data_IF_998313276731
#
_entry.id   IF_998313276731
#
_cell.length_a   1.000
_cell.length_b   1.000
_cell.length_c   1.000
_cell.angle_alpha   90.00
_cell.angle_beta   90.00
_cell.angle_gamma   90.00
#
_symmetry.space_group_name_H-M   'P 1'
#
loop_
_entity.id
_entity.type
_entity.pdbx_description
1 polymer ?
#
# COMPACT_ATOMS: atom_id res chain seq x y z
N UNK A 1 -26.19 -45.01 17.11
CA UNK A 1 -25.59 -44.97 15.89
C UNK A 1 -25.32 -43.91 16.00
N UNK A 2 -23.90 -43.28 16.38
CA UNK A 2 -23.02 -41.60 16.22
C UNK A 2 -23.20 -41.27 14.43
N UNK A 3 -23.72 -41.05 13.92
CA UNK A 3 -23.65 -40.42 12.26
C UNK A 3 -22.89 -39.32 12.78
N UNK A 4 -21.38 -39.59 12.40
CA UNK A 4 -20.46 -38.44 11.97
C UNK A 4 -20.82 -37.66 10.80
N UNK A 5 -20.92 -36.47 10.98
CA UNK A 5 -21.00 -35.69 9.29
C UNK A 5 -19.66 -35.41 9.29
N UNK A 6 -19.52 -36.01 7.87
CA UNK A 6 -17.94 -35.22 7.14
C UNK A 6 -18.49 -34.04 7.18
N UNK A 7 -17.63 -33.27 7.28
CA UNK A 7 -17.84 -31.48 6.02
C UNK A 7 -17.41 -31.92 4.91
N UNK A 8 -18.55 -31.43 3.90
CA UNK A 8 -18.24 -31.33 2.57
C UNK A 8 -17.33 -30.28 2.19
N UNK A 9 -16.28 -30.97 1.51
CA UNK A 9 -15.47 -29.65 0.83
C UNK A 9 -16.17 -29.78 -0.32
N UNK A 10 -16.03 -27.98 -0.30
CA UNK A 10 -16.83 -26.95 -1.29
C UNK A 10 -15.61 -26.83 -2.09
N UNK A 11 -15.58 -27.91 -3.43
CA UNK A 11 -14.91 -27.25 -4.26
C UNK A 11 -15.16 -26.17 -5.18
N UNK A 12 -14.02 -24.76 -5.03
CA UNK A 12 -14.43 -23.62 -5.25
C UNK A 12 -14.22 -22.65 -4.37
N UNK A 13 -14.43 -23.21 -2.59
CA UNK A 13 -14.16 -22.32 -1.95
C UNK A 13 -13.15 -21.62 -1.45
N UNK A 14 -12.24 -22.58 -1.59
CA UNK A 14 -10.96 -21.51 -1.52
C UNK A 14 -10.12 -20.34 -2.85
N UNK A 15 -11.10 -21.14 -4.23
CA UNK A 15 -10.41 -19.87 -5.05
C UNK A 15 -11.26 -18.59 -5.32
N UNK A 16 -12.21 -18.53 -4.57
CA UNK A 16 -13.28 -17.31 -4.03
C UNK A 16 -12.58 -16.60 -2.37
N UNK A 17 -12.02 -17.21 -1.90
CA UNK A 17 -11.53 -17.16 -0.89
C UNK A 17 -10.14 -16.60 -0.86
N UNK A 18 -9.29 -16.72 -1.91
CA UNK A 18 -8.47 -16.22 -2.59
C UNK A 18 -8.46 -15.38 -3.24
N UNK A 19 -9.15 -15.01 -4.14
CA UNK A 19 -9.91 -13.61 -4.61
C UNK A 19 -10.29 -12.85 -3.67
N UNK A 20 -10.53 -12.99 -2.97
CA UNK A 20 -11.01 -12.35 -1.41
C UNK A 20 -9.87 -11.77 -1.08
N UNK A 21 -8.84 -12.41 -0.21
CA UNK A 21 -7.86 -11.91 0.50
C UNK A 21 -6.76 -11.01 -0.40
N UNK A 22 -6.82 -11.64 -1.61
CA UNK A 22 -6.20 -10.64 -2.87
C UNK A 22 -6.48 -9.32 -2.94
N UNK A 23 -7.30 -9.47 -3.04
CA UNK A 23 -8.58 -7.50 -3.04
C UNK A 23 -8.10 -7.06 -2.24
N UNK A 24 -8.21 -7.38 -0.60
CA UNK A 24 -8.04 -6.90 0.43
C UNK A 24 -6.99 -6.30 0.50
N UNK A 25 -5.34 -7.08 0.27
CA UNK A 25 -4.26 -6.90 -0.08
C UNK A 25 -3.94 -5.44 -0.96
N UNK A 26 -4.49 -6.20 -2.10
CA UNK A 26 -4.62 -5.21 -3.28
C UNK A 26 -5.35 -3.61 -2.47
N UNK A 27 -6.56 -3.57 -1.74
CA UNK A 27 -6.57 -2.42 -1.41
C UNK A 27 -6.28 -1.36 -0.27
N UNK A 28 -5.67 -2.16 0.46
CA UNK A 28 -4.48 -1.85 1.51
C UNK A 28 -2.81 -1.30 0.93
N UNK A 29 -2.68 -1.66 -0.21
CA UNK A 29 -1.34 -1.40 -0.72
C UNK A 29 -1.26 -0.01 -1.49
N UNK A 30 -2.56 0.51 -1.62
CA UNK A 30 -2.67 1.82 -2.95
C UNK A 30 -2.12 2.75 -2.07
N UNK A 31 -2.24 3.25 -0.53
CA UNK A 31 -1.73 4.45 0.13
C UNK A 31 0.01 4.17 0.11
N UNK A 32 0.41 3.60 0.19
CA UNK A 32 2.24 2.94 0.38
C UNK A 32 2.64 2.94 -1.28
N UNK A 33 2.00 2.20 -2.43
CA UNK A 33 2.05 2.84 -3.57
C UNK A 33 2.26 4.00 -4.29
N UNK A 34 1.36 4.91 -3.83
CA UNK A 34 1.10 6.44 -3.89
C UNK A 34 2.30 7.07 -3.87
N UNK A 35 2.18 6.97 -2.34
CA UNK A 35 3.77 8.13 -2.01
C UNK A 35 5.24 7.56 -2.03
N UNK A 36 4.97 6.30 -2.33
CA UNK A 36 6.18 5.55 -3.18
C UNK A 36 6.40 5.89 -4.25
N UNK A 37 5.88 5.98 -5.44
CA UNK A 37 5.77 6.71 -6.61
C UNK A 37 6.26 8.22 -6.50
N UNK A 38 5.64 8.76 -5.81
CA UNK A 38 5.97 10.06 -5.64
C UNK A 38 7.47 10.19 -5.25
N UNK A 39 7.81 9.78 -4.28
CA UNK A 39 9.35 9.71 -3.78
C UNK A 39 10.11 9.51 -4.68
N UNK A 40 10.25 8.52 -5.65
CA UNK A 40 10.75 7.95 -6.58
C UNK A 40 10.67 9.03 -7.75
N UNK A 41 9.63 9.47 -7.96
CA UNK A 41 9.74 10.24 -8.99
C UNK A 41 10.41 11.55 -8.17
N UNK A 42 10.27 12.33 -7.36
CA UNK A 42 10.84 13.47 -6.96
C UNK A 42 12.18 13.49 -6.95
N UNK A 43 12.83 12.07 -6.19
CA UNK A 43 14.74 11.97 -6.52
C UNK A 43 15.23 11.89 -8.31
N UNK A 44 14.17 11.24 -8.80
CA UNK A 44 14.95 11.04 -9.94
C UNK A 44 14.40 12.69 -10.88
N UNK A 45 13.71 13.54 -10.58
CA UNK A 45 13.71 14.35 -10.75
C UNK A 45 14.79 15.62 -10.51
N UNK A 46 15.29 15.44 -9.35
CA UNK A 46 16.38 15.83 -8.65
C UNK A 46 17.55 15.72 -9.05
N UNK A 47 17.76 14.26 -9.34
CA UNK A 47 18.81 13.52 -9.83
C UNK A 47 19.70 14.23 -11.47
N UNK A 48 17.85 14.18 -12.44
CA UNK A 48 18.30 14.60 -13.89
C UNK A 48 18.49 16.36 -13.44
N UNK A 49 17.78 17.74 -12.52
CA UNK A 49 18.31 18.87 -12.45
C UNK A 49 19.35 18.61 -12.00
N UNK A 50 20.37 18.05 -10.83
CA UNK A 50 21.39 18.38 -10.47
C UNK A 50 22.81 18.08 -11.75
N UNK A 51 22.35 16.75 -12.64
CA UNK A 51 23.07 16.60 -13.48
C UNK A 51 23.09 17.81 -14.67
N UNK A 52 21.85 18.39 -14.99
CA UNK A 52 21.64 19.50 -15.71
C UNK A 52 22.46 20.46 -15.34
N UNK A 53 22.30 20.76 -13.86
CA UNK A 53 23.30 22.24 -13.42
C UNK A 53 22.25 23.13 -12.57
N UNK A 54 21.17 22.31 -12.72
CA UNK A 54 20.01 23.20 -11.96
C UNK A 54 19.61 23.04 -10.80
N UNK A 55 19.33 23.70 -9.73
CA UNK A 55 19.53 23.61 -8.38
C UNK A 55 17.82 23.08 -7.94
N UNK A 56 18.28 21.97 -7.36
CA UNK A 56 17.43 20.37 -6.93
C UNK A 56 17.21 20.75 -5.67
N UNK A 57 16.77 22.14 -4.86
CA UNK A 57 16.33 22.22 -3.62
C UNK A 57 14.88 21.98 -3.17
N UNK A 58 14.02 22.26 -4.15
CA UNK A 58 12.40 22.35 -4.01
C UNK A 58 11.96 20.99 -4.45
N UNK A 59 12.56 19.98 -5.59
CA UNK A 59 12.63 18.42 -5.41
C UNK A 59 13.34 17.58 -4.31
N UNK A 60 14.49 17.84 -3.57
CA UNK A 60 14.56 17.42 -2.30
C UNK A 60 13.89 18.05 -1.60
N UNK A 61 13.14 18.79 -1.08
CA UNK A 61 12.11 18.98 -0.14
C UNK A 61 11.11 18.29 -0.52
N UNK A 62 10.50 17.96 -1.54
CA UNK A 62 9.26 17.43 -1.66
C UNK A 62 9.57 16.04 -1.87
N UNK A 63 10.88 15.35 -2.42
CA UNK A 63 10.67 14.07 -1.85
C UNK A 63 11.06 13.86 -0.21
N UNK A 64 11.99 14.51 0.25
CA UNK A 64 11.60 14.21 1.95
C UNK A 64 10.01 14.37 2.47
N UNK A 65 9.54 15.45 1.89
CA UNK A 65 8.22 15.49 2.18
C UNK A 65 7.50 14.21 2.18
N UNK A 66 7.75 13.40 1.09
CA UNK A 66 6.96 12.33 0.49
C UNK A 66 7.70 11.31 0.84
N UNK A 67 8.53 11.11 1.40
CA UNK A 67 8.75 9.97 2.24
C UNK A 67 8.78 10.19 3.71
N UNK A 68 8.54 11.44 4.44
CA UNK A 68 7.87 11.12 5.71
C UNK A 68 6.20 10.96 5.75
N UNK A 69 5.58 11.48 4.42
CA UNK A 69 3.99 10.95 4.26
C UNK A 69 4.44 8.92 4.21
N UNK A 70 5.11 8.56 3.29
CA UNK A 70 5.30 7.42 3.39
C UNK A 70 5.13 6.58 5.07
N UNK A 71 6.20 7.18 5.35
CA UNK A 71 6.82 6.62 6.64
C UNK A 71 4.87 6.79 7.44
N UNK A 72 4.92 7.94 7.80
CA UNK A 72 3.73 7.69 8.68
C UNK A 72 2.43 7.12 8.30
N UNK A 73 2.17 6.95 6.81
CA UNK A 73 1.19 5.73 6.63
C UNK A 73 1.19 4.50 6.71
N UNK A 74 2.85 4.06 6.60
CA UNK A 74 3.30 2.50 7.23
C UNK A 74 3.14 2.47 8.74
N UNK A 75 3.22 3.73 9.56
CA UNK A 75 2.96 3.54 10.86
C UNK A 75 1.70 3.58 11.47
N UNK A 76 0.60 3.83 10.48
CA UNK A 76 -0.76 3.47 10.83
C UNK A 76 -1.20 2.11 10.59
N UNK A 77 -1.72 1.00 11.64
CA UNK A 77 -2.28 0.33 11.61
C UNK A 77 -3.86 -0.04 11.19
N UNK A 78 -3.96 -0.21 9.84
CA UNK A 78 -4.76 0.17 9.28
C UNK A 78 -5.63 -1.56 9.19
N UNK A 79 -6.33 -1.26 10.60
CA UNK A 79 -6.99 -2.83 11.02
C UNK A 79 -8.41 -2.63 10.54
N UNK A 80 -9.41 -3.22 10.15
CA UNK A 80 -11.21 -3.02 9.93
C UNK A 80 -11.46 -2.43 10.43
N UNK A 81 -11.06 -2.72 11.73
CA UNK A 81 -12.14 -1.58 12.95
C UNK A 81 -12.23 -0.24 12.57
N UNK A 82 -10.62 0.40 11.61
CA UNK A 82 -10.07 1.41 11.84
C UNK A 82 -10.68 2.41 10.73
N UNK A 83 -11.65 1.60 9.89
CA UNK A 83 -11.84 2.22 8.57
C UNK A 83 -12.99 3.34 8.46
N UNK A 84 -13.91 2.85 10.13
CA UNK A 84 -14.94 3.50 10.06
C UNK A 84 -14.73 5.33 10.79
N UNK A 85 -13.47 5.40 10.81
CA UNK A 85 -12.94 6.32 11.44
C UNK A 85 -12.33 7.46 10.24
N UNK A 86 -12.15 7.50 10.03
CA UNK A 86 -11.74 8.17 8.57
C UNK A 86 -12.48 8.76 7.77
N UNK A 87 -13.10 9.74 8.23
CA UNK A 87 -14.12 10.73 7.35
C UNK A 87 -13.42 12.48 7.62
#
# INVERSE_FOLDING_TARGET
>A
MSMQLKPKRIQGQGMTEYIIIVALIAIAAIGVFRYYGNTARSQVAVAAAELGGQSSATGRTQATANANKATTEGTVDKKLGTYEQQK
#
